data_IF_848049814396
#
_entry.id   IF_848049814396
#
_cell.length_a   1.000
_cell.length_b   1.000
_cell.length_c   1.000
_cell.angle_alpha   90.00
_cell.angle_beta   90.00
_cell.angle_gamma   90.00
#
_symmetry.space_group_name_H-M   'P 1'
#
loop_
_entity.id
_entity.type
_entity.pdbx_description
1 polymer ?
#
# COMPACT_ATOMS: atom_id res chain seq x y z
N UNK A 1 -18.62 -3.83 -22.43
CA UNK A 1 -17.58 -3.68 -21.59
C UNK A 1 -16.50 -2.49 -22.18
N UNK A 2 -16.01 -1.32 -21.81
CA UNK A 2 -15.09 -0.49 -22.53
C UNK A 2 -14.20 -1.29 -21.76
N UNK A 3 -12.44 -1.66 -22.80
CA UNK A 3 -11.09 -2.08 -22.57
C UNK A 3 -10.69 -1.57 -21.31
N UNK A 4 -10.37 -1.91 -20.49
CA UNK A 4 -9.51 -1.01 -19.49
C UNK A 4 -8.14 -1.54 -19.81
N UNK A 5 -7.41 -0.07 -19.71
CA UNK A 5 -6.12 0.74 -20.11
C UNK A 5 -4.84 0.29 -18.46
N UNK A 6 -4.58 -0.79 -18.56
CA UNK A 6 -3.02 -0.61 -17.06
C UNK A 6 -2.02 -0.19 -17.77
N UNK A 7 -1.74 0.74 -17.24
CA UNK A 7 0.09 1.04 -17.43
C UNK A 7 0.69 0.33 -16.38
N UNK A 8 1.88 -0.55 -17.04
CA UNK A 8 2.57 -1.68 -16.30
C UNK A 8 3.82 -0.69 -15.80
N UNK A 9 4.20 -1.01 -14.98
CA UNK A 9 5.84 -0.08 -14.68
C UNK A 9 6.31 -1.51 -13.31
N UNK A 10 7.08 -2.39 -13.93
CA UNK A 10 8.15 -3.61 -12.72
C UNK A 10 9.08 -2.90 -12.20
N UNK A 11 9.37 -1.77 -12.64
CA UNK A 11 10.72 -0.59 -11.70
C UNK A 11 11.80 -1.56 -11.33
N UNK A 12 12.17 -1.70 -10.05
CA UNK A 12 13.64 -2.43 -9.70
C UNK A 12 13.67 -4.10 -9.19
N UNK A 13 14.69 -4.15 -8.84
CA UNK A 13 14.90 -5.51 -8.10
C UNK A 13 13.53 -6.55 -8.11
N UNK A 14 12.87 -7.09 -7.12
CA UNK A 14 12.22 -8.28 -7.37
C UNK A 14 10.81 -7.42 -7.79
N UNK A 15 10.07 -6.29 -8.35
CA UNK A 15 9.64 -6.17 -8.51
C UNK A 15 9.60 -6.59 -10.32
N UNK A 16 10.85 -6.87 -10.61
CA UNK A 16 10.88 -7.29 -12.45
C UNK A 16 10.46 -8.91 -12.26
N UNK A 17 10.78 -9.44 -10.94
CA UNK A 17 10.08 -11.09 -10.70
C UNK A 17 9.01 -11.23 -10.41
N UNK A 18 8.27 -10.65 -9.73
CA UNK A 18 6.65 -10.48 -9.00
C UNK A 18 5.40 -9.87 -10.33
N UNK A 19 5.84 -8.91 -10.77
CA UNK A 19 5.25 -8.35 -11.55
C UNK A 19 4.88 -9.22 -12.68
N UNK A 20 5.11 -9.99 -13.50
CA UNK A 20 5.58 -11.24 -14.49
C UNK A 20 3.94 -12.13 -13.66
N UNK A 21 4.17 -12.55 -12.56
CA UNK A 21 3.35 -13.17 -11.65
C UNK A 21 1.66 -12.67 -11.41
N UNK A 22 1.67 -11.07 -11.54
CA UNK A 22 0.94 -10.30 -11.11
C UNK A 22 -0.27 -10.46 -11.76
N UNK A 23 0.54 -10.36 -13.14
CA UNK A 23 0.22 -10.12 -14.21
C UNK A 23 -0.58 -11.79 -14.94
N UNK A 24 0.12 -12.49 -14.72
CA UNK A 24 -0.24 -13.80 -14.79
C UNK A 24 -2.02 -14.17 -14.34
N UNK A 25 -1.82 -13.85 -13.09
CA UNK A 25 -3.02 -13.62 -12.07
C UNK A 25 -4.36 -13.04 -12.59
N UNK A 26 -4.04 -11.39 -13.02
CA UNK A 26 -4.89 -10.62 -13.63
C UNK A 26 -5.50 -11.13 -15.37
N UNK A 27 -4.40 -11.79 -16.04
CA UNK A 27 -4.97 -12.47 -17.30
C UNK A 27 -6.03 -13.79 -16.88
N UNK A 28 -5.77 -14.51 -15.59
CA UNK A 28 -6.72 -15.63 -15.37
C UNK A 28 -7.93 -15.09 -15.11
N UNK A 29 -8.06 -14.15 -14.17
CA UNK A 29 -9.15 -13.09 -13.33
C UNK A 29 -9.93 -12.67 -14.51
N UNK A 30 -9.46 -12.11 -15.72
CA UNK A 30 -9.89 -11.51 -16.75
C UNK A 30 -10.54 -11.65 -17.70
N UNK A 31 -10.03 -13.60 -17.96
CA UNK A 31 -10.17 -14.86 -19.26
C UNK A 31 -11.84 -15.61 -17.83
N UNK A 32 -11.42 -15.74 -16.35
CA UNK A 32 -12.69 -16.29 -15.68
C UNK A 32 -13.97 -15.26 -15.44
N UNK A 33 -13.60 -13.59 -15.88
CA UNK A 33 -14.74 -13.17 -15.34
C UNK A 33 -15.01 -12.06 -16.64
N UNK A 34 -14.69 -12.37 -18.03
CA UNK A 34 -14.98 -11.99 -19.23
C UNK A 34 -14.28 -9.94 -19.28
N UNK A 35 -13.70 -9.80 -18.45
CA UNK A 35 -12.84 -8.35 -18.13
C UNK A 35 -11.85 -8.17 -19.25
N UNK A 36 -12.06 -6.91 -19.85
CA UNK A 36 -11.11 -7.07 -21.23
C UNK A 36 -9.62 -5.85 -20.70
N UNK A 37 -8.58 -6.12 -20.05
CA UNK A 37 -7.92 -5.75 -20.02
C UNK A 37 -6.79 -5.61 -21.19
N UNK A 38 -6.26 -3.86 -21.13
CA UNK A 38 -4.88 -4.08 -22.09
C UNK A 38 -3.95 -3.22 -21.47
N UNK A 39 -2.74 -4.09 -21.05
CA UNK A 39 -1.79 -3.67 -20.70
C UNK A 39 -0.32 -2.96 -21.44
N UNK A 40 -0.04 -2.26 -21.50
CA UNK A 40 0.85 -1.10 -21.59
C UNK A 40 2.05 -0.85 -20.53
N UNK A 41 3.33 -1.27 -21.07
CA UNK A 41 4.40 -1.38 -20.76
C UNK A 41 5.28 -0.29 -20.54
N UNK A 42 6.00 0.37 -19.42
CA UNK A 42 6.77 1.37 -19.52
C UNK A 42 8.20 0.83 -18.47
N UNK A 43 8.88 1.42 -19.24
CA UNK A 43 10.68 0.79 -18.55
C UNK A 43 11.32 2.04 -17.73
N UNK A 44 10.67 2.70 -17.67
CA UNK A 44 10.79 4.06 -16.43
C UNK A 44 10.66 3.70 -15.09
N UNK A 45 10.68 4.59 -14.22
CA UNK A 45 11.15 4.59 -12.48
C UNK A 45 11.81 3.44 -12.08
N UNK A 46 13.29 2.88 -12.62
CA UNK A 46 13.86 1.70 -12.33
C UNK A 46 15.44 2.75 -13.16
N UNK A 47 16.32 1.77 -11.85
CA UNK A 47 17.63 2.19 -12.09
C UNK A 47 17.85 2.42 -13.94
N UNK A 48 17.46 1.07 -14.20
CA UNK A 48 18.22 0.84 -15.69
C UNK A 48 17.86 2.20 -16.64
N UNK A 49 16.51 2.45 -16.49
CA UNK A 49 16.06 3.73 -16.93
C UNK A 49 17.31 4.92 -16.52
N UNK A 50 16.99 5.15 -15.43
CA UNK A 50 18.15 6.34 -14.97
C UNK A 50 19.42 5.94 -15.22
N UNK A 51 20.03 4.87 -15.27
CA UNK A 51 21.27 4.85 -16.02
C UNK A 51 21.34 5.01 -17.63
N UNK A 52 20.38 5.17 -18.09
CA UNK A 52 20.41 5.52 -19.67
C UNK A 52 19.78 6.95 -19.82
N UNK A 53 19.33 7.47 -19.04
CA UNK A 53 18.90 8.91 -19.05
C UNK A 53 19.11 10.22 -18.33
N UNK A 54 19.95 9.60 -16.96
CA UNK A 54 19.91 10.83 -16.34
C UNK A 54 18.71 11.44 -15.25
N UNK A 55 18.35 10.18 -15.44
CA UNK A 55 16.66 10.55 -14.86
C UNK A 55 15.83 9.50 -14.24
N UNK A 56 14.65 9.49 -14.20
CA UNK A 56 14.28 8.56 -13.63
C UNK A 56 12.93 8.27 -14.52
N UNK A 57 12.21 9.82 -15.01
CA UNK A 57 10.92 10.00 -15.69
C UNK A 57 11.04 10.32 -16.94
N UNK A 58 10.74 9.86 -18.54
CA UNK A 58 10.62 11.18 -19.12
C UNK A 58 10.26 12.23 -19.23
N UNK A 59 10.46 13.66 -20.06
CA UNK A 59 9.62 14.81 -19.33
C UNK A 59 8.23 14.77 -20.04
N UNK A 60 7.48 13.99 -20.53
CA UNK A 60 6.20 13.62 -21.54
C UNK A 60 5.48 12.55 -20.33
N UNK A 61 6.15 11.81 -19.18
CA UNK A 61 5.61 10.52 -18.59
C UNK A 61 4.26 11.20 -18.30
N UNK A 62 3.82 12.03 -17.80
CA UNK A 62 2.40 12.22 -17.56
C UNK A 62 0.93 12.36 -18.43
N UNK A 63 1.74 12.48 -19.64
CA UNK A 63 0.67 12.26 -21.02
C UNK A 63 0.95 11.07 -20.99
N UNK A 64 2.35 10.43 -21.34
CA UNK A 64 2.23 9.02 -21.75
C UNK A 64 1.25 7.94 -20.53
N UNK A 65 1.61 8.17 -18.98
CA UNK A 65 0.31 7.24 -18.49
C UNK A 65 -0.65 8.17 -17.85
N UNK A 66 -0.79 9.29 -18.11
CA UNK A 66 -2.36 10.01 -17.27
C UNK A 66 -3.51 9.64 -18.02
N UNK A 67 -3.69 9.07 -19.22
CA UNK A 67 -4.85 8.42 -20.22
C UNK A 67 -5.03 6.77 -19.52
N UNK A 68 -4.36 6.49 -18.51
CA UNK A 68 -5.12 5.17 -18.06
C UNK A 68 -5.45 5.22 -17.14
N UNK A 69 -6.66 3.68 -17.29
CA UNK A 69 -7.30 3.58 -16.02
C UNK A 69 -6.88 3.08 -14.40
N UNK A 70 -5.41 2.44 -14.59
CA UNK A 70 -4.96 2.49 -13.35
C UNK A 70 -3.10 2.24 -14.14
N UNK A 71 -2.62 2.75 -12.87
CA UNK A 71 -0.80 2.20 -13.08
C UNK A 71 -0.54 1.16 -11.98
N UNK A 72 -0.40 -0.34 -12.56
CA UNK A 72 0.36 -1.23 -12.01
C UNK A 72 1.75 -1.48 -11.15
N UNK A 73 2.17 -1.25 -10.47
CA UNK A 73 3.66 -0.93 -10.34
C UNK A 73 4.04 -1.79 -9.48
N UNK A 74 5.77 -2.14 -9.81
CA UNK A 74 6.16 -3.09 -8.77
C UNK A 74 6.88 -2.95 -8.00
N UNK A 75 8.03 -2.20 -8.19
CA UNK A 75 8.73 -1.17 -6.90
C UNK A 75 10.20 -0.78 -7.28
N UNK A 76 10.37 0.44 -6.63
CA UNK A 76 11.78 1.35 -7.08
C UNK A 76 13.09 1.34 -6.06
N UNK A 77 13.88 1.56 -6.84
CA UNK A 77 15.05 2.37 -6.14
C UNK A 77 15.97 1.39 -5.47
N UNK A 78 17.29 1.47 -5.62
CA UNK A 78 18.30 0.22 -5.22
C UNK A 78 19.38 1.01 -4.84
N UNK A 79 19.39 1.63 -2.97
CA UNK A 79 20.18 2.49 -2.40
C UNK A 79 21.60 2.20 -2.74
N UNK A 80 22.77 1.19 -2.95
CA UNK A 80 23.72 0.71 -3.34
C UNK A 80 23.75 1.59 -4.66
N UNK A 81 22.98 1.96 -5.46
CA UNK A 81 23.57 2.59 -7.33
C UNK A 81 22.88 3.62 -7.47
N UNK A 82 21.64 4.00 -6.14
CA UNK A 82 20.59 5.75 -6.54
C UNK A 82 20.14 6.03 -5.51
N UNK A 83 20.39 7.12 -4.92
CA UNK A 83 20.29 7.23 -3.44
C UNK A 83 18.68 7.88 -3.74
N UNK A 84 17.75 7.32 -2.23
CA UNK A 84 16.38 7.35 -2.36
C UNK A 84 15.49 8.11 -2.78
N UNK A 85 16.43 9.60 -2.78
CA UNK A 85 15.70 11.57 -2.91
C UNK A 85 16.09 11.43 -4.50
N UNK A 86 16.60 10.29 -5.21
CA UNK A 86 16.15 10.31 -6.68
C UNK A 86 15.86 9.79 -7.33
N UNK A 87 15.68 8.26 -6.64
CA UNK A 87 14.67 7.46 -7.14
C UNK A 87 13.33 7.14 -6.56
N UNK A 88 12.86 7.52 -5.53
CA UNK A 88 11.81 8.06 -4.71
C UNK A 88 10.97 9.07 -5.13
N UNK A 89 11.81 10.31 -5.05
CA UNK A 89 10.99 11.38 -4.88
C UNK A 89 10.87 11.91 -6.77
N UNK A 90 12.32 11.19 -7.36
CA UNK A 90 11.89 11.72 -8.75
C UNK A 90 10.92 10.62 -9.78
N UNK A 91 10.41 9.99 -8.69
CA UNK A 91 9.13 8.85 -9.46
C UNK A 91 8.09 8.72 -8.76
N UNK A 92 8.13 8.02 -7.83
CA UNK A 92 7.02 7.28 -6.92
C UNK A 92 5.91 8.57 -6.16
N UNK A 93 6.89 9.48 -5.98
CA UNK A 93 6.23 10.81 -5.12
C UNK A 93 5.75 11.68 -5.92
N UNK A 94 6.17 11.81 -7.41
CA UNK A 94 5.51 12.52 -8.09
C UNK A 94 4.04 12.18 -8.60
N UNK A 95 4.33 10.72 -8.84
CA UNK A 95 2.95 10.03 -8.90
C UNK A 95 1.62 10.45 -8.51
N UNK A 96 1.82 10.32 -6.85
CA UNK A 96 1.33 10.43 -5.75
C UNK A 96 0.92 12.13 -5.92
N UNK A 97 1.38 12.95 -6.02
CA UNK A 97 1.29 14.36 -6.11
C UNK A 97 0.38 14.61 -7.23
N UNK A 98 1.12 14.73 -8.55
CA UNK A 98 0.93 14.78 -9.88
C UNK A 98 -0.87 14.38 -10.17
N UNK A 99 -0.58 13.25 -9.80
CA UNK A 99 -2.27 12.42 -10.44
C UNK A 99 -3.08 12.29 -8.86
N UNK A 100 -2.79 13.32 -8.07
CA UNK A 100 -3.53 13.50 -6.68
C UNK A 100 -4.34 12.12 -6.30
N UNK A 101 -3.48 11.23 -5.69
CA UNK A 101 -3.56 9.72 -5.20
C UNK A 101 -3.48 10.22 -3.81
N UNK A 102 -4.17 11.11 -3.23
CA UNK A 102 -4.45 11.57 -1.64
C UNK A 102 -5.05 10.66 -1.01
N UNK A 103 -5.20 9.40 -1.32
CA UNK A 103 -5.40 7.87 0.26
C UNK A 103 -4.26 7.05 -0.48
N UNK A 104 -3.37 6.40 0.56
CA UNK A 104 -3.07 4.97 0.53
C UNK A 104 -3.76 4.28 1.51
N UNK A 105 -4.28 3.68 0.60
CA UNK A 105 -5.07 2.42 1.57
C UNK A 105 -3.82 0.85 1.80
N UNK A 106 -3.65 0.52 2.82
CA UNK A 106 -3.04 -0.47 2.95
C UNK A 106 -3.78 -1.74 4.22
N UNK A 107 -4.30 -2.98 3.20
CA UNK A 107 -4.87 -3.64 4.42
C UNK A 107 -3.85 -4.60 5.15
N UNK A 108 -4.30 -4.64 6.32
CA UNK A 108 -2.84 -5.79 7.10
C UNK A 108 -4.12 -7.26 7.74
N UNK A 109 -3.70 -8.10 6.93
CA UNK A 109 -4.73 -9.12 7.44
C UNK A 109 -3.80 -10.98 7.56
N UNK A 110 -4.22 -11.23 8.66
CA UNK A 110 -3.35 -12.43 8.75
C UNK A 110 -4.43 -13.93 7.63
N UNK A 111 -3.63 -14.51 6.50
CA UNK A 111 -3.85 -15.17 6.10
C UNK A 111 -3.72 -16.82 6.62
N UNK A 112 -4.99 -17.38 6.07
CA UNK A 112 -4.45 -18.80 6.69
C UNK A 112 -2.71 -19.33 6.14
N UNK A 113 -2.59 -20.52 7.32
CA UNK A 113 -1.12 -20.85 6.77
C UNK A 113 0.11 -19.58 7.03
N UNK A 114 0.14 -18.52 7.20
CA UNK A 114 0.61 -17.58 8.23
C UNK A 114 0.19 -18.06 9.19
N UNK A 115 2.04 -17.35 10.18
CA UNK A 115 2.36 -17.29 11.25
C UNK A 115 2.59 -15.79 11.82
N UNK A 116 1.50 -15.30 12.35
CA UNK A 116 1.71 -14.20 13.04
C UNK A 116 2.79 -14.16 14.55
N UNK A 117 3.45 -13.25 14.42
CA UNK A 117 4.33 -13.20 15.24
C UNK A 117 3.88 -12.45 16.29
N UNK A 118 2.61 -11.92 16.71
CA UNK A 118 1.94 -11.17 17.68
C UNK A 118 1.27 -12.78 18.53
N UNK A 119 1.41 -12.77 19.56
CA UNK A 119 0.23 -13.73 20.32
C UNK A 119 -0.93 -13.18 21.36
N UNK A 120 -1.66 -13.86 21.21
CA UNK A 120 -2.73 -13.52 21.99
C UNK A 120 -2.10 -13.35 23.81
N UNK A 121 -2.52 -12.38 24.38
CA UNK A 121 -2.35 -12.39 25.62
C UNK A 121 -1.90 -13.48 26.72
N UNK A 122 -2.99 -14.53 26.21
CA UNK A 122 -2.70 -15.91 27.26
C UNK A 122 -1.34 -16.90 26.42
N UNK A 123 -0.58 -16.35 25.39
CA UNK A 123 0.44 -16.90 24.83
C UNK A 123 0.18 -17.82 23.47
N UNK A 124 -1.53 -17.97 23.24
CA UNK A 124 -2.00 -19.04 22.15
C UNK A 124 -1.38 -18.15 20.88
N UNK A 125 -1.55 -18.25 19.90
CA UNK A 125 -1.23 -18.47 18.45
C UNK A 125 -2.48 -17.74 17.93
N UNK A 126 -2.28 -16.26 17.46
CA UNK A 126 -3.48 -15.98 16.54
C UNK A 126 -4.28 -16.58 15.30
N UNK A 127 -5.56 -16.25 14.97
CA UNK A 127 -6.34 -17.85 14.02
C UNK A 127 -6.10 -17.00 12.84
N UNK A 128 -6.49 -17.39 11.08
CA UNK A 128 -6.69 -16.57 9.97
C UNK A 128 -7.76 -16.15 10.68
N UNK A 129 -7.85 -14.26 9.69
CA UNK A 129 -8.90 -13.44 10.10
C UNK A 129 -8.96 -12.51 11.14
N UNK A 130 -8.13 -13.10 12.49
CA UNK A 130 -8.20 -12.44 13.65
C UNK A 130 -8.00 -11.20 13.73
N UNK A 131 -6.59 -10.69 12.94
CA UNK A 131 -6.29 -9.74 12.27
C UNK A 131 -6.54 -9.21 10.73
N UNK A 132 -7.47 -8.04 11.06
CA UNK A 132 -8.27 -7.84 9.37
C UNK A 132 -8.33 -6.68 9.47
N UNK A 133 -7.57 -5.64 9.27
CA UNK A 133 -7.74 -3.98 9.14
C UNK A 133 -7.44 -3.30 8.31
N UNK A 134 -7.92 -2.36 7.55
CA UNK A 134 -7.43 -1.03 6.71
C UNK A 134 -6.75 -0.31 7.51
N UNK A 135 -5.41 0.05 6.82
CA UNK A 135 -4.85 1.67 7.48
C UNK A 135 -5.15 2.50 6.49
N UNK A 136 -5.84 3.73 6.50
CA UNK A 136 -6.21 4.26 5.20
C UNK A 136 -4.70 5.93 6.21
N UNK A 137 -4.09 6.05 5.01
CA UNK A 137 -2.86 7.50 4.94
C UNK A 137 -3.09 8.55 4.20
N UNK A 138 -3.56 9.52 4.33
CA UNK A 138 -2.84 10.94 4.14
C UNK A 138 -1.90 10.39 3.04
N UNK A 139 -1.75 10.96 1.85
CA UNK A 139 -0.76 10.28 0.82
C UNK A 139 0.15 11.38 -0.16
N UNK A 140 -0.84 12.89 0.20
CA UNK A 140 -0.26 14.06 -0.87
C UNK A 140 0.38 15.30 -0.23
N UNK A 141 -0.19 15.59 1.19
CA UNK A 141 0.62 16.82 2.20
C UNK A 141 0.95 15.89 3.72
N UNK A 142 0.87 16.69 4.76
CA UNK A 142 1.63 16.11 5.66
C UNK A 142 2.71 16.34 6.48
N UNK A 143 3.57 15.55 7.12
CA UNK A 143 4.51 15.74 7.36
C UNK A 143 5.45 15.80 5.81
N UNK A 144 4.98 14.89 4.90
CA UNK A 144 5.93 14.65 3.56
C UNK A 144 5.94 16.10 2.69
N UNK A 145 5.41 16.82 3.36
CA UNK A 145 4.89 18.16 2.51
C UNK A 145 6.37 19.13 1.34
N UNK A 146 7.66 18.64 1.70
CA UNK A 146 8.31 18.98 1.18
C UNK A 146 8.54 20.57 1.23
N UNK A 147 7.98 21.32 2.24
CA UNK A 147 8.20 22.49 2.50
C UNK A 147 9.20 22.94 3.72
N UNK A 148 10.14 23.53 3.60
CA UNK A 148 11.21 23.87 4.32
C UNK A 148 12.89 24.42 3.80
N UNK A 149 13.39 24.03 4.41
CA UNK A 149 15.03 24.66 3.72
C UNK A 149 15.91 24.53 4.90
N UNK A 150 17.04 25.04 4.67
CA UNK A 150 18.53 24.80 5.26
C UNK A 150 18.84 26.48 5.41
N UNK A 151 19.56 27.00 6.04
CA UNK A 151 20.46 28.05 6.58
C UNK A 151 21.67 27.45 6.90
N UNK A 152 22.68 28.98 7.04
CA UNK A 152 23.95 28.12 7.79
C UNK A 152 24.42 27.33 6.86
N UNK A 153 24.22 26.54 5.86
CA UNK A 153 24.54 25.89 5.63
C UNK A 153 26.39 24.85 5.84
N UNK A 154 26.65 23.91 6.38
CA UNK A 154 28.23 23.54 6.89
C UNK A 154 28.41 23.98 7.69
N UNK A 155 28.01 24.91 8.72
CA UNK A 155 28.72 25.91 9.39
C UNK A 155 27.96 25.01 10.66
N UNK A 156 28.63 25.12 11.95
CA UNK A 156 28.26 25.28 13.49
C UNK A 156 26.72 25.72 13.63
N UNK A 157 26.22 26.96 12.63
CA UNK A 157 25.15 27.42 12.70
C UNK A 157 23.91 27.03 11.80
N UNK A 158 24.10 26.03 11.33
CA UNK A 158 23.36 25.33 10.26
C UNK A 158 21.96 24.92 11.08
N UNK A 159 20.63 25.83 10.26
CA UNK A 159 19.16 25.59 10.93
C UNK A 159 18.81 24.60 9.51
N UNK A 160 17.88 23.71 9.69
CA UNK A 160 17.32 22.80 8.99
C UNK A 160 15.54 22.85 9.56
N UNK A 161 14.90 23.09 8.39
CA UNK A 161 13.71 23.31 8.83
C UNK A 161 12.73 22.10 8.06
N UNK A 162 11.46 22.08 8.52
CA UNK A 162 11.16 21.04 7.74
C UNK A 162 9.72 21.35 8.14
N UNK A 163 8.46 21.49 7.26
CA UNK A 163 7.22 22.00 7.76
C UNK A 163 5.97 20.69 7.81
N UNK A 164 5.17 20.81 8.77
CA UNK A 164 4.30 19.41 8.24
C UNK A 164 2.62 20.57 7.92
N UNK A 165 2.41 20.42 6.69
CA UNK A 165 1.10 21.09 6.22
C UNK A 165 -0.20 20.07 6.42
N UNK A 166 -1.22 20.98 6.82
CA UNK A 166 -2.57 20.10 6.98
C UNK A 166 -4.00 20.80 6.10
N UNK A 167 -4.09 20.99 5.13
CA UNK A 167 -5.11 21.69 4.61
C UNK A 167 -6.58 21.06 5.01
N UNK A 168 -7.56 22.32 5.12
CA UNK A 168 -8.59 21.56 5.19
C UNK A 168 -9.29 20.57 4.19
N UNK A 169 -8.89 20.70 2.71
CA UNK A 169 -9.24 19.83 1.64
C UNK A 169 -8.64 18.92 1.81
N UNK A 170 -7.14 18.34 2.23
CA UNK A 170 -6.61 17.54 2.61
C UNK A 170 -7.16 16.23 3.27
N UNK A 171 -7.38 17.28 4.93
CA UNK A 171 -7.64 16.75 5.84
C UNK A 171 -9.32 15.83 5.51
N UNK A 172 -9.77 16.21 5.28
CA UNK A 172 -11.53 16.51 5.46
C UNK A 172 -11.79 15.45 3.91
N UNK A 173 -10.92 14.89 3.17
CA UNK A 173 -11.53 14.15 1.85
C UNK A 173 -10.72 12.85 2.35
N UNK A 174 -9.59 12.69 3.10
CA UNK A 174 -9.15 11.45 3.58
C UNK A 174 -10.31 11.04 5.14
N UNK A 175 -10.14 11.44 5.63
CA UNK A 175 -11.22 11.72 6.86
C UNK A 175 -12.76 10.96 5.99
N UNK A 176 -13.48 11.43 5.13
CA UNK A 176 -14.87 11.36 4.60
C UNK A 176 -14.04 9.65 4.07
N UNK A 177 -13.14 9.24 3.33
CA UNK A 177 -12.81 8.02 2.64
C UNK A 177 -12.86 7.04 4.07
N UNK A 178 -11.59 7.48 4.78
CA UNK A 178 -11.86 6.58 6.34
C UNK A 178 -13.39 5.72 6.86
N UNK A 179 -14.03 7.37 7.03
CA UNK A 179 -15.68 6.67 7.44
C UNK A 179 -16.22 5.77 6.75
N UNK A 180 -16.64 6.72 5.15
CA UNK A 180 -17.09 5.59 4.12
C UNK A 180 -16.66 4.16 4.24
N UNK A 181 -15.27 3.90 4.11
CA UNK A 181 -14.62 2.46 4.29
C UNK A 181 -15.09 2.42 5.58
N UNK A 182 -14.86 2.64 6.90
CA UNK A 182 -15.51 1.79 7.91
C UNK A 182 -16.92 1.76 8.38
N UNK A 183 -17.51 2.63 7.64
CA UNK A 183 -19.43 2.40 7.42
C UNK A 183 -19.80 0.88 6.56
N UNK A 184 -18.58 0.67 5.66
CA UNK A 184 -19.00 -0.43 5.01
C UNK A 184 -19.03 -2.01 5.52
N UNK A 185 -17.59 -1.67 6.26
CA UNK A 185 -17.45 -2.84 7.32
C UNK A 185 -18.44 -3.23 8.04
N UNK A 186 -18.03 -4.78 8.58
CA UNK A 186 -18.84 -5.25 9.65
C UNK A 186 -19.00 -4.67 10.51
N UNK A 187 -17.83 -4.44 11.30
CA UNK A 187 -17.54 -3.80 12.58
C UNK A 187 -17.93 -2.37 12.68
N UNK A 188 -17.97 -1.40 11.55
CA UNK A 188 -18.05 0.07 11.27
C UNK A 188 -17.18 0.86 12.27
N UNK A 189 -15.89 0.15 12.78
CA UNK A 189 -15.08 0.95 13.29
C UNK A 189 -13.99 1.40 13.02
N UNK A 190 -14.04 3.25 13.49
CA UNK A 190 -12.84 3.86 12.83
C UNK A 190 -11.64 4.23 14.07
N UNK A 191 -10.27 4.22 13.49
CA UNK A 191 -9.64 4.76 14.90
C UNK A 191 -8.37 5.41 14.30
N UNK A 192 -9.01 7.06 14.50
CA UNK A 192 -7.54 7.93 14.71
C UNK A 192 -6.41 7.99 15.05
N UNK A 193 -5.77 8.25 14.44
CA UNK A 193 -4.02 7.95 14.78
C UNK A 193 -4.22 9.33 14.97
N UNK A 194 -3.08 9.95 16.12
CA UNK A 194 -2.95 11.71 16.96
C UNK A 194 -2.14 11.62 17.47
N UNK A 195 -1.23 13.04 18.06
CA UNK A 195 -0.21 13.36 18.70
C UNK A 195 -0.50 14.94 19.35
N UNK A 196 -1.97 14.85 19.39
CA UNK A 196 -2.73 15.94 20.14
C UNK A 196 -1.83 16.63 21.26
N UNK A 197 -1.32 15.63 21.90
CA UNK A 197 -0.50 15.78 22.91
C UNK A 197 0.91 16.00 23.43
N UNK A 198 1.13 16.52 22.06
CA UNK A 198 3.01 16.65 21.86
C UNK A 198 2.95 17.88 20.62
N UNK A 199 2.01 17.70 19.59
CA UNK A 199 2.48 18.22 18.21
C UNK A 199 1.17 19.84 18.15
N UNK A 200 1.28 20.31 19.42
CA UNK A 200 0.05 21.70 19.40
C UNK A 200 -0.47 22.47 18.45
N UNK A 201 -0.13 22.39 17.32
CA UNK A 201 -1.09 22.77 16.18
C UNK A 201 -1.74 22.12 14.90
N UNK A 202 -0.80 21.22 14.49
CA UNK A 202 -1.80 20.18 13.62
C UNK A 202 -2.15 19.34 13.94
N UNK A 203 -2.05 18.77 14.93
CA UNK A 203 -2.87 17.55 15.52
C UNK A 203 -4.25 17.68 16.51
N UNK A 204 -4.05 18.47 17.12
CA UNK A 204 -5.42 19.34 17.45
C UNK A 204 -6.69 19.70 16.42
N UNK A 205 -5.84 20.84 15.16
CA UNK A 205 -6.61 20.39 14.62
C UNK A 205 -7.23 19.14 13.42
N UNK A 206 -6.34 18.20 13.35
CA UNK A 206 -6.54 17.02 12.64
C UNK A 206 -7.55 16.55 13.84
N UNK A 207 -7.95 16.58 14.99
CA UNK A 207 -8.84 15.82 15.93
C UNK A 207 -9.53 16.84 15.86
N UNK A 208 -9.85 18.23 15.92
CA UNK A 208 -11.17 18.51 15.47
C UNK A 208 -11.61 18.15 14.30
N UNK A 209 -11.04 17.86 13.08
CA UNK A 209 -11.79 18.11 11.70
C UNK A 209 -12.41 16.03 11.92
N UNK A 210 -11.81 15.52 12.58
CA UNK A 210 -12.15 14.01 12.78
C UNK A 210 -13.56 14.30 13.29
N UNK A 211 -13.98 14.97 14.56
CA UNK A 211 -15.01 15.23 15.48
C UNK A 211 -15.99 16.10 14.59
N UNK A 212 -15.73 16.58 13.83
CA UNK A 212 -16.41 17.04 12.87
C UNK A 212 -17.24 16.22 11.55
N UNK A 213 -16.55 15.49 11.63
CA UNK A 213 -16.68 14.33 10.13
C UNK A 213 -17.41 13.24 10.84
N UNK A 214 -17.41 13.15 12.15
CA UNK A 214 -18.09 11.97 12.79
C UNK A 214 -19.22 12.04 12.91
N UNK A 215 -19.76 13.47 12.80
CA UNK A 215 -21.44 14.11 13.14
C UNK A 215 -22.21 13.20 11.61
N UNK A 216 -21.41 13.50 10.47
CA UNK A 216 -22.36 13.27 9.62
C UNK A 216 -22.11 11.28 9.79
N UNK A 217 -21.50 10.70 10.41
CA UNK A 217 -21.39 8.80 10.51
C UNK A 217 -21.90 8.07 11.72
N UNK A 218 -23.10 8.44 12.53
CA UNK A 218 -23.31 8.20 13.99
C UNK A 218 -23.44 7.09 13.85
N UNK A 219 -23.84 6.13 12.53
CA UNK A 219 -23.49 4.28 12.93
C UNK A 219 -21.89 3.72 13.12
N UNK A 220 -21.00 4.74 12.91
CA UNK A 220 -19.61 4.14 13.06
C UNK A 220 -18.70 4.87 14.25
N UNK A 221 -18.79 3.46 15.18
CA UNK A 221 -17.91 3.78 16.42
C UNK A 221 -16.63 4.16 16.31
N UNK A 222 -16.15 5.66 17.02
CA UNK A 222 -15.18 6.16 16.42
C UNK A 222 -13.89 6.15 18.02
N UNK A 223 -12.97 5.55 17.63
CA UNK A 223 -11.45 5.98 19.14
C UNK A 223 -10.74 6.63 18.36
N UNK A 224 -9.62 7.16 18.99
CA UNK A 224 -8.74 8.00 19.41
C UNK A 224 -7.36 7.72 20.20
N UNK A 225 -6.55 7.46 19.27
CA UNK A 225 -5.59 7.14 20.66
C UNK A 225 -3.87 8.00 20.11
N UNK A 226 -2.82 8.19 20.58
CA UNK A 226 -1.98 9.01 20.15
C UNK A 226 -0.90 7.68 19.68
N UNK A 227 0.24 8.20 18.68
CA UNK A 227 0.91 7.27 17.60
C UNK A 227 1.35 6.80 18.65
N UNK A 228 2.08 6.94 19.64
CA UNK A 228 2.88 6.01 20.68
C UNK A 228 2.35 4.78 21.04
N UNK A 229 1.13 4.85 21.67
CA UNK A 229 0.06 3.67 22.53
C UNK A 229 -0.56 3.38 21.33
N UNK A 230 -0.66 3.97 20.16
CA UNK A 230 -1.62 3.01 19.33
C UNK A 230 -0.48 1.90 18.23
N UNK A 231 0.60 1.96 18.37
CA UNK A 231 1.57 1.11 17.92
C UNK A 231 2.05 0.22 19.10
N UNK A 232 1.89 0.16 20.16
CA UNK A 232 2.03 -0.74 21.07
C UNK A 232 0.30 -1.31 20.93
N UNK A 233 -0.77 -1.06 20.96
CA UNK A 233 -1.93 -1.66 20.40
C UNK A 233 -2.11 -2.34 19.87
N UNK A 234 -1.14 -1.95 18.25
CA UNK A 234 -1.29 -2.96 17.25
C UNK A 234 -0.04 -4.03 17.45
N UNK A 235 0.81 -4.27 18.25
CA UNK A 235 1.65 -5.60 18.78
C UNK A 235 0.30 -6.25 19.58
N UNK A 236 -0.30 -5.78 20.89
CA UNK A 236 -0.43 -6.44 21.77
C UNK A 236 -2.22 -6.74 21.13
N UNK A 237 -3.13 -6.07 20.75
CA UNK A 237 -4.45 -6.38 20.57
C UNK A 237 -4.88 -5.66 18.87
N UNK A 238 -3.70 -6.28 17.95
CA UNK A 238 -3.98 -5.73 16.24
C UNK A 238 -5.72 -6.05 15.97
N UNK A 239 -6.51 -7.55 16.63
CA UNK A 239 -7.96 -8.02 16.78
C UNK A 239 -9.22 -6.82 16.71
N UNK A 240 -8.56 -6.04 17.68
CA UNK A 240 -9.06 -4.58 18.27
C UNK A 240 -9.56 -3.69 16.81
N UNK A 241 -8.88 -3.08 16.12
CA UNK A 241 -8.97 -2.55 14.94
C UNK A 241 -9.72 -2.72 13.69
N UNK A 242 -10.47 -2.14 13.18
CA UNK A 242 -11.16 -2.32 11.63
C UNK A 242 -10.44 -1.58 10.69
N UNK A 243 -10.80 -0.40 10.71
CA UNK A 243 -10.47 1.20 10.06
C UNK A 243 -9.56 2.20 10.63
N UNK A 244 -8.01 2.35 10.36
CA UNK A 244 -7.39 3.16 10.61
C UNK A 244 -6.99 4.60 10.17
N UNK A 245 -7.16 5.49 10.28
CA UNK A 245 -7.01 6.94 9.67
C UNK A 245 -5.93 7.61 10.51
N UNK A 246 -4.64 8.24 9.56
CA UNK A 246 -3.70 8.63 9.77
C UNK A 246 -3.04 10.05 9.02
N UNK A 247 -2.50 10.78 9.62
CA UNK A 247 -1.43 11.62 8.72
C UNK A 247 -0.25 10.69 7.70
N UNK A 248 0.19 11.63 7.18
CA UNK A 248 1.28 10.73 5.71
C UNK A 248 2.18 10.09 6.81
N UNK A 249 3.06 10.63 7.44
CA UNK A 249 4.17 9.42 8.42
C UNK A 249 3.75 8.53 9.48
N UNK A 250 2.28 8.96 10.21
CA UNK A 250 1.76 8.16 10.91
C UNK A 250 0.87 7.23 10.34
N UNK A 251 0.65 7.43 9.51
CA UNK A 251 -0.11 6.35 8.22
C UNK A 251 0.95 5.34 7.93
N UNK A 252 2.44 6.28 7.19
CA UNK A 252 3.35 5.49 6.72
C UNK A 252 3.84 4.21 7.98
N UNK A 253 4.31 4.19 9.41
CA UNK A 253 4.78 4.03 10.02
C UNK A 253 3.79 2.64 10.49
N UNK A 254 2.03 2.97 10.74
CA UNK A 254 1.54 2.04 11.16
C UNK A 254 0.83 1.40 10.01
N UNK A 255 1.45 1.55 8.72
CA UNK A 255 1.13 0.66 7.17
C UNK A 255 2.09 -0.52 7.16
N UNK A 256 3.37 -0.45 7.99
CA UNK A 256 4.22 -1.11 7.66
C UNK A 256 4.03 -2.43 9.01
N UNK A 257 3.96 -1.33 10.45
CA UNK A 257 3.79 -2.33 11.59
C UNK A 257 2.46 -3.49 11.45
N UNK A 258 1.28 -3.11 10.69
CA UNK A 258 0.17 -4.18 10.25
C UNK A 258 0.79 -5.48 9.75
N UNK A 259 1.29 -5.49 8.21
CA UNK A 259 2.10 -6.27 8.00
C UNK A 259 2.70 -6.90 8.82
N UNK A 260 3.68 -6.38 9.61
CA UNK A 260 4.38 -6.88 10.41
C UNK A 260 3.76 -7.52 11.41
N UNK A 261 2.81 -7.30 12.20
CA UNK A 261 1.96 -8.14 12.73
C UNK A 261 1.42 -9.27 12.68
N UNK A 262 1.31 -9.10 10.91
CA UNK A 262 0.07 -10.36 10.72
C UNK A 262 1.33 -11.84 9.72
N UNK A 263 2.49 -11.24 9.65
CA UNK A 263 3.78 -12.10 9.65
C UNK A 263 4.72 -12.19 8.81
N UNK A 264 4.32 -11.04 7.09
CA UNK A 264 5.13 -11.05 6.32
C UNK A 264 4.81 -9.85 5.74
N UNK A 265 5.97 -8.65 5.48
CA UNK A 265 5.61 -7.78 4.43
C UNK A 265 5.57 -8.14 3.14
N UNK A 266 5.98 -9.37 2.46
CA UNK A 266 6.28 -10.09 1.12
C UNK A 266 4.25 -10.30 0.69
N UNK A 267 3.49 -10.25 1.37
CA UNK A 267 1.93 -10.64 1.33
C UNK A 267 1.28 -9.11 1.29
N UNK A 268 1.79 -7.88 1.91
CA UNK A 268 0.77 -6.97 1.86
C UNK A 268 1.07 -6.15 0.71
N UNK A 269 -0.46 -5.52 0.28
CA UNK A 269 -0.38 -4.95 -0.79
C UNK A 269 -0.66 -3.40 -0.68
N UNK A 270 -0.57 -2.11 -1.44
CA UNK A 270 -1.04 -0.82 -1.40
C UNK A 270 -1.44 -0.19 -2.53
N UNK A 271 -2.49 0.62 -2.39
CA UNK A 271 -2.75 1.35 -3.10
C UNK A 271 -2.72 2.59 -3.11
N UNK A 272 -2.53 3.64 -4.05
CA UNK A 272 -2.08 5.20 -4.23
C UNK A 272 -3.55 5.58 -4.74
N UNK A 273 -4.81 6.23 -4.38
CA UNK A 273 -5.79 6.44 -4.98
C UNK A 273 -6.10 7.67 -5.24
N UNK A 274 -6.67 7.92 -6.38
CA UNK A 274 -7.88 9.07 -6.43
C UNK A 274 -8.90 8.38 -6.48
N UNK A 275 -9.88 8.65 -5.32
CA UNK A 275 -11.76 7.72 -5.26
C UNK A 275 -11.61 8.71 -6.50
N UNK A 276 -11.89 9.71 -7.29
CA UNK A 276 -12.75 10.17 -8.00
C UNK A 276 -12.41 9.93 -9.31
N UNK A 277 -11.54 9.30 -9.54
CA UNK A 277 -11.16 8.47 -10.84
C UNK A 277 -10.73 9.83 -11.88
N UNK A 278 -9.87 11.23 -11.87
CA UNK A 278 -9.77 11.85 -12.04
C UNK A 278 -8.57 11.86 -12.90
N UNK A 279 -7.82 10.72 -12.23
CA UNK A 279 -6.64 10.78 -12.73
C UNK A 279 -6.20 9.07 -12.03
N UNK A 280 -4.76 8.32 -12.91
CA UNK A 280 -4.84 7.18 -12.77
C UNK A 280 -4.46 6.91 -11.35
N UNK A 281 -5.36 5.65 -10.30
CA UNK A 281 -4.54 5.58 -9.11
C UNK A 281 -3.52 4.50 -9.48
N UNK A 282 -2.62 4.14 -8.49
CA UNK A 282 -1.68 3.26 -8.66
C UNK A 282 -1.40 2.07 -7.54
N UNK A 283 -1.05 1.09 -7.84
CA UNK A 283 -1.51 -0.05 -7.10
C UNK A 283 0.38 -1.17 -7.50
N UNK A 284 0.66 -0.52 -5.98
CA UNK A 284 1.95 -1.43 -5.37
C UNK A 284 2.03 -2.16 -3.99
N UNK A 285 2.53 -2.99 -4.44
CA UNK A 285 3.64 -4.06 -3.12
C UNK A 285 3.94 -2.68 -1.76
N UNK A 286 3.54 -3.44 -0.67
CA UNK A 286 3.86 -2.53 0.24
C UNK A 286 6.02 -2.46 0.27
N UNK A 287 6.49 -3.86 0.19
CA UNK A 287 8.00 -4.36 -0.21
C UNK A 287 8.29 -3.18 -1.04
N UNK A 288 9.69 -2.83 -1.04
CA UNK A 288 10.58 -2.05 -1.62
C UNK A 288 10.93 -3.08 -2.81
N UNK A 289 11.93 -2.71 -3.26
CA UNK A 289 12.61 -3.76 -4.29
C UNK A 289 14.10 -4.89 -4.01
N UNK A 290 13.85 -4.58 -3.09
CA UNK A 290 14.86 -5.85 -1.92
C UNK A 290 16.30 -6.25 -2.87
N UNK A 291 16.85 -5.54 -3.18
CA UNK A 291 18.02 -5.81 -3.64
C UNK A 291 18.97 -6.74 -3.28
N UNK A 292 18.94 -7.39 -1.98
CA UNK A 292 19.69 -8.56 -1.37
C UNK A 292 18.81 -10.02 -1.83
N UNK A 293 17.70 -9.78 -2.62
CA UNK A 293 17.21 -11.18 -3.29
C UNK A 293 16.66 -11.01 -4.48
N UNK A 294 17.33 -9.61 -5.19
CA UNK A 294 16.71 -9.76 -6.57
C UNK A 294 17.32 -10.70 -7.71
N UNK A 295 17.19 -11.02 -8.23
CA UNK A 295 17.34 -12.04 -9.25
C UNK A 295 17.53 -13.30 -8.92
N UNK A 296 16.88 -13.75 -7.67
CA UNK A 296 16.99 -14.91 -6.84
C UNK A 296 15.53 -16.13 -7.21
N UNK A 297 14.89 -15.40 -7.90
CA UNK A 297 13.34 -15.76 -8.14
C UNK A 297 12.91 -16.37 -7.10
N UNK A 298 13.39 -15.90 -5.52
CA UNK A 298 12.51 -16.27 -4.27
C UNK A 298 11.62 -15.65 -3.65
N UNK A 299 11.69 -13.99 -4.24
CA UNK A 299 10.57 -13.10 -3.79
C UNK A 299 8.76 -14.20 -4.00
N UNK A 300 8.15 -12.98 -2.83
CA UNK A 300 6.57 -13.63 -2.77
C UNK A 300 6.11 -13.00 -3.47
N UNK A 301 5.38 -13.70 -4.58
CA UNK A 301 4.53 -12.63 -5.34
C UNK A 301 3.03 -12.19 -4.90
N UNK A 302 2.72 -12.77 -4.05
CA UNK A 302 1.51 -12.17 -2.99
C UNK A 302 1.16 -10.77 -2.84
N UNK A 303 1.94 -10.15 -2.57
CA UNK A 303 1.61 -8.98 -2.04
C UNK A 303 1.51 -8.12 -3.76
N UNK A 304 2.40 -8.51 -4.66
CA UNK A 304 1.55 -7.92 -6.16
C UNK A 304 0.40 -8.06 -6.66
N UNK A 305 0.25 -9.67 -6.23
CA UNK A 305 -1.04 -10.55 -7.16
C UNK A 305 -2.16 -9.66 -6.15
N UNK A 306 -2.25 -9.43 -4.60
CA UNK A 306 -3.12 -8.68 -3.97
C UNK A 306 -3.32 -7.56 -4.41
N UNK A 307 -2.38 -6.48 -5.17
CA UNK A 307 -2.38 -5.29 -5.72
C UNK A 307 -3.34 -5.24 -7.00
N UNK A 308 -3.08 -6.45 -7.65
CA UNK A 308 -3.92 -6.63 -8.63
C UNK A 308 -5.43 -7.32 -8.33
N UNK A 309 -5.60 -7.82 -7.34
CA UNK A 309 -7.07 -7.47 -6.89
C UNK A 309 -7.56 -6.48 -6.32
N UNK A 310 -6.88 -5.46 -5.66
CA UNK A 310 -7.06 -4.21 -5.30
C UNK A 310 -7.57 -3.11 -6.49
N UNK A 311 -6.53 -3.50 -7.20
CA UNK A 311 -6.78 -2.38 -8.86
C UNK A 311 -8.32 -3.62 -9.25
N UNK A 312 -8.56 -4.02 -9.54
CA UNK A 312 -9.86 -4.80 -10.39
C UNK A 312 -10.71 -4.32 -9.00
N UNK A 313 -10.98 -4.87 -7.92
CA UNK A 313 -11.92 -4.41 -7.05
C UNK A 313 -12.32 -2.42 -6.92
N UNK A 314 -10.73 -1.56 -7.47
CA UNK A 314 -11.67 -0.31 -7.77
C UNK A 314 -11.84 0.02 -8.82
N UNK A 315 -11.48 -0.78 -10.06
CA UNK A 315 -12.30 -0.62 -11.72
C UNK A 315 -13.74 -1.12 -11.59
N UNK A 316 -13.89 -1.50 -10.70
CA UNK A 316 -15.34 -1.99 -10.48
C UNK A 316 -15.67 -4.06 -10.72
N UNK A 317 -14.95 -4.58 -11.02
CA UNK A 317 -14.30 -5.93 -10.47
C UNK A 317 -14.76 -6.40 -9.57
N UNK A 318 -15.83 -6.29 -8.56
CA UNK A 318 -15.35 -6.73 -7.05
C UNK A 318 -15.56 -8.19 -6.97
N UNK A 319 -16.36 -9.02 -7.66
CA UNK A 319 -16.01 -10.41 -7.63
C UNK A 319 -14.99 -11.03 -8.14
N UNK A 320 -14.11 -10.24 -8.88
CA UNK A 320 -12.91 -10.71 -9.08
C UNK A 320 -12.01 -10.30 -8.39
N UNK A 321 -12.18 -9.66 -7.56
CA UNK A 321 -10.97 -9.44 -6.69
C UNK A 321 -11.47 -10.08 -5.46
N UNK A 322 -12.57 -10.60 -5.29
CA UNK A 322 -12.96 -11.87 -4.20
C UNK A 322 -12.30 -13.13 -4.31
N UNK A 323 -12.46 -13.41 -6.06
CA UNK A 323 -12.34 -15.09 -6.32
C UNK A 323 -10.58 -14.39 -5.77
N UNK A 324 -10.03 -14.12 -6.23
CA UNK A 324 -8.38 -13.86 -6.34
C UNK A 324 -7.95 -13.81 -4.70
N UNK A 325 -8.55 -12.94 -3.85
CA UNK A 325 -8.46 -13.41 -2.51
C UNK A 325 -8.82 -14.64 -1.90
N UNK A 326 -10.10 -15.28 -2.11
CA UNK A 326 -10.10 -16.69 -1.98
C UNK A 326 -8.95 -17.41 -2.34
N UNK A 327 -8.55 -17.40 -3.44
CA UNK A 327 -7.56 -18.31 -3.91
C UNK A 327 -6.35 -17.97 -3.24
N UNK A 328 -5.97 -16.97 -3.06
CA UNK A 328 -5.01 -17.11 -1.94
C UNK A 328 -4.41 -17.48 -0.55
N UNK A 329 -5.86 -17.48 -0.09
CA UNK A 329 -6.12 -18.03 0.70
C UNK A 329 -5.99 -19.78 1.05
N UNK A 330 -6.99 -20.08 -0.15
CA UNK A 330 -6.83 -21.45 0.01
C UNK A 330 -5.19 -22.41 -0.31
N UNK A 331 -4.49 -21.55 -1.56
CA UNK A 331 -3.64 -21.67 -1.81
C UNK A 331 -2.17 -21.61 -0.39
N UNK A 332 -2.67 -21.11 0.40
CA UNK A 332 -2.11 -20.74 1.73
C UNK A 332 -2.40 -21.38 2.75
N UNK A 333 -3.66 -22.11 2.73
CA UNK A 333 -4.13 -23.08 3.82
C UNK A 333 -3.04 -24.13 4.39
N UNK A 334 -3.42 -24.60 5.42
CA UNK A 334 -2.15 -26.07 5.63
C UNK A 334 -3.10 -27.06 5.38
N UNK A 335 -2.11 -28.09 4.82
CA UNK A 335 -2.08 -28.90 3.94
C UNK A 335 -2.73 -29.04 2.63
N UNK A 336 -2.48 -27.50 1.84
CA UNK A 336 -3.04 -27.50 0.69
C UNK A 336 -1.69 -28.18 -0.63
N UNK A 337 -1.26 -28.53 0.00
CA UNK A 337 0.15 -29.15 -1.13
C UNK A 337 1.09 -28.37 -1.99
N UNK A 338 0.25 -26.95 -1.53
CA UNK A 338 0.86 -25.83 -2.95
C UNK A 338 2.13 -25.20 -2.57
N UNK A 339 2.95 -25.23 -3.71
CA UNK A 339 4.04 -24.48 -3.59
C UNK A 339 4.38 -23.13 -2.67
N UNK A 340 5.52 -22.98 -2.14
CA UNK A 340 6.01 -21.66 -0.55
C UNK A 340 6.94 -20.89 -1.00
N UNK A 341 7.25 -19.62 -0.80
CA UNK A 341 8.08 -19.29 -0.87
C UNK A 341 9.26 -19.16 0.78
N UNK A 342 10.65 -18.96 0.31
CA UNK A 342 10.98 -18.95 1.57
C UNK A 342 10.40 -18.06 2.85
N UNK A 343 10.15 -16.86 2.44
CA UNK A 343 9.55 -15.77 3.69
C UNK A 343 8.62 -16.61 4.28
N UNK A 344 7.44 -17.34 3.58
CA UNK A 344 6.41 -17.83 4.12
C UNK A 344 6.49 -19.59 4.51
N UNK A 345 8.08 -20.21 4.79
CA UNK A 345 8.31 -21.55 5.38
C UNK A 345 8.87 -22.19 4.35
N UNK A 346 8.64 -22.16 2.80
CA UNK A 346 9.12 -22.59 2.03
C UNK A 346 10.00 -22.83 0.63
N UNK A 347 10.54 -23.12 -0.38
CA UNK A 347 11.60 -23.75 -1.08
C UNK A 347 11.54 -23.12 -2.48
N UNK A 348 9.69 -22.91 -2.75
CA UNK A 348 9.21 -22.70 -3.95
C UNK A 348 9.65 -21.60 -4.68
N UNK A 349 9.74 -21.32 -5.86
CA UNK A 349 10.16 -20.20 -6.32
C UNK A 349 9.02 -19.15 -6.78
N UNK A 350 9.54 -17.64 -6.58
CA UNK A 350 8.14 -16.97 -7.52
C UNK A 350 7.34 -17.36 -8.26
N UNK A 351 7.55 -18.18 -9.18
CA UNK A 351 6.74 -18.37 -10.19
C UNK A 351 5.94 -19.51 -10.11
N UNK A 352 6.92 -20.53 -9.42
CA UNK A 352 6.25 -21.76 -8.73
C UNK A 352 4.62 -21.48 -8.07
N UNK A 353 4.79 -20.25 -7.11
CA UNK A 353 3.45 -19.88 -6.02
C UNK A 353 2.95 -18.91 -7.58
N UNK A 354 3.11 -18.24 -8.07
CA UNK A 354 2.59 -17.06 -9.31
C UNK A 354 1.59 -18.07 -9.74
N UNK A 355 1.97 -19.03 -10.39
CA UNK A 355 1.46 -20.29 -11.45
C UNK A 355 0.33 -21.18 -10.27
N UNK A 356 0.72 -21.46 -9.60
CA UNK A 356 -0.40 -22.36 -8.08
C UNK A 356 -1.17 -21.34 -7.86
N UNK A 357 -1.38 -20.25 -7.81
CA UNK A 357 -2.47 -19.01 -7.94
C UNK A 357 -3.20 -18.72 -8.94
N UNK A 358 -2.83 -18.97 -10.05
CA UNK A 358 -3.50 -18.63 -10.90
C UNK A 358 -3.76 -19.80 -11.98
N UNK A 359 -3.37 -21.05 -11.71
CA UNK A 359 -4.42 -22.25 -12.10
C UNK A 359 -5.46 -22.63 -10.91
N UNK A 360 -5.60 -22.53 -9.99
CA UNK A 360 -6.32 -22.57 -8.59
C UNK A 360 -7.40 -21.62 -8.75
N UNK A 361 -7.26 -20.58 -9.79
CA UNK A 361 -8.45 -19.19 -10.01
C UNK A 361 -9.74 -19.72 -11.03
#
# INVERSE_FOLDING_TARGET
MSTQRIAVIAGDGIGKETMPEGLRVLDAAARKFGIDLKFDHFDFSSWDYYEKHGKMLPDNWKDQIGGHDAIFFGAVGWPEKIADHVSLWGSLLLFRREFDQYINLRPARLMPGIVAPVVRRDGTPRQPGEIDMYIVRENTEGEYSSIGGRMYEGTPREIVVQETVMSRVGVDRVLKFAFELAQSRPKKHLTSATKSNGISITMPYWDERVAAMAQGYPGVKLDKFHIDILTAHFVQRPDFFDVVVASNLFGDILSDLGPACTGTIGIAPSANLNPERTTPSLFEPVHGSAPDIAGKGIANPIGQIWCGAMMLEFLGHKAAHDAILSTIEKVLAPGSGAPRTPDIGGTASTSDLGKAIAEAL
#
